data_IF_806559008520
#
_entry.id   IF_806559008520
#
_cell.length_a   1.000
_cell.length_b   1.000
_cell.length_c   1.000
_cell.angle_alpha   90.00
_cell.angle_beta   90.00
_cell.angle_gamma   90.00
#
_symmetry.space_group_name_H-M   'P 1'
#
loop_
_entity.id
_entity.type
_entity.pdbx_description
1 polymer ?
#
# COMPACT_ATOMS: atom_id res chain seq x y z
N UNK A 1 34.32 -10.86 54.87
CA UNK A 1 33.68 -10.10 53.80
C UNK A 1 33.42 -9.06 53.91
N UNK A 2 33.83 -8.33 53.11
CA UNK A 2 33.63 -6.92 53.31
C UNK A 2 32.17 -6.16 53.03
N UNK A 3 31.61 -4.48 53.69
CA UNK A 3 30.16 -4.32 52.99
C UNK A 3 30.33 -4.30 51.98
N UNK A 4 31.35 -3.92 50.69
CA UNK A 4 31.51 -3.84 49.47
C UNK A 4 30.94 -5.09 48.71
N UNK A 5 31.23 -5.87 48.92
CA UNK A 5 30.51 -7.39 48.28
C UNK A 5 28.66 -7.28 49.05
N UNK A 6 28.68 -6.86 49.72
CA UNK A 6 26.61 -6.95 49.92
C UNK A 6 26.38 -5.84 48.99
N UNK A 7 26.71 -4.41 49.24
CA UNK A 7 26.22 -3.74 49.01
C UNK A 7 26.33 -3.40 47.40
N UNK A 8 27.05 -3.91 46.89
CA UNK A 8 27.44 -3.85 45.36
C UNK A 8 26.29 -4.61 44.53
N UNK A 9 26.10 -5.59 45.18
CA UNK A 9 25.24 -6.55 45.18
C UNK A 9 23.44 -6.48 45.44
N UNK A 10 23.31 -5.20 46.46
CA UNK A 10 21.95 -5.29 46.44
C UNK A 10 21.74 -4.09 45.28
N UNK A 11 22.91 -2.92 45.12
CA UNK A 11 23.01 -1.59 44.22
C UNK A 11 22.52 -2.47 42.66
N UNK A 12 23.16 -3.71 42.22
CA UNK A 12 23.04 -4.15 41.09
C UNK A 12 21.49 -4.95 41.33
N UNK A 13 20.95 -5.56 42.16
CA UNK A 13 19.74 -6.36 42.24
C UNK A 13 18.37 -4.99 42.22
N UNK A 14 18.61 -3.81 42.62
CA UNK A 14 18.21 -2.66 42.54
C UNK A 14 17.59 -2.08 41.10
N UNK A 15 19.09 -2.15 40.37
CA UNK A 15 18.29 -1.63 39.16
C UNK A 15 18.07 -2.58 38.43
N UNK A 16 18.20 -3.73 38.42
CA UNK A 16 17.32 -5.34 37.76
C UNK A 16 15.63 -4.88 37.62
N UNK A 17 15.28 -4.37 39.57
CA UNK A 17 14.44 -4.58 39.91
C UNK A 17 13.61 -3.44 38.94
N UNK A 18 14.38 -1.81 38.64
CA UNK A 18 13.80 -1.38 37.90
C UNK A 18 13.50 -1.22 36.62
N UNK A 19 14.55 -2.02 35.90
CA UNK A 19 14.31 -2.52 34.75
C UNK A 19 13.51 -3.93 34.88
N UNK A 20 12.90 -4.69 35.12
CA UNK A 20 11.68 -5.46 35.27
C UNK A 20 10.43 -4.43 35.63
N UNK A 21 10.33 -3.75 36.50
CA UNK A 21 9.20 -2.86 36.78
C UNK A 21 8.80 -2.05 35.72
N UNK A 22 10.01 -1.18 35.03
CA UNK A 22 9.59 -0.60 33.48
C UNK A 22 8.78 -1.62 32.72
N UNK A 23 9.76 -3.06 32.06
CA UNK A 23 8.85 -3.85 31.31
C UNK A 23 7.44 -3.98 31.62
N UNK A 24 7.42 -4.38 32.37
CA UNK A 24 5.86 -4.84 33.11
C UNK A 24 5.18 -3.56 33.08
N UNK A 25 5.54 -2.19 33.32
CA UNK A 25 4.48 -0.80 33.24
C UNK A 25 4.22 -0.87 31.95
N UNK A 26 4.83 -1.11 30.68
CA UNK A 26 5.13 -0.92 29.35
C UNK A 26 4.43 -2.45 28.79
N UNK A 27 4.13 -3.45 29.32
CA UNK A 27 3.86 -4.58 28.75
C UNK A 27 2.35 -3.99 27.82
N UNK A 28 1.84 -3.35 27.94
CA UNK A 28 0.51 -3.40 27.36
C UNK A 28 1.11 -1.86 25.99
N UNK A 29 1.94 -1.28 26.16
CA UNK A 29 2.47 -0.30 24.72
C UNK A 29 3.20 -0.28 23.89
N UNK A 30 2.25 -0.30 22.63
CA UNK A 30 2.37 -0.97 20.97
C UNK A 30 4.38 -0.32 21.03
N UNK A 31 4.46 -1.08 19.85
CA UNK A 31 5.93 -0.89 20.06
C UNK A 31 7.12 -1.23 20.89
N UNK A 32 6.91 -1.16 22.32
CA UNK A 32 7.68 -1.17 23.09
C UNK A 32 8.25 -2.02 23.01
N UNK A 33 9.97 -2.65 23.48
CA UNK A 33 11.21 -3.59 23.66
C UNK A 33 11.12 -3.35 25.32
N UNK A 34 11.59 -4.39 25.55
CA UNK A 34 11.72 -5.16 26.84
C UNK A 34 12.90 -5.04 26.80
N UNK A 35 13.87 -4.39 28.21
CA UNK A 35 15.01 -3.98 28.34
C UNK A 35 15.71 -5.40 29.17
N UNK A 36 16.90 -5.85 29.39
CA UNK A 36 17.69 -6.54 30.70
C UNK A 36 18.72 -5.80 30.99
N UNK A 37 19.05 -5.76 32.36
CA UNK A 37 20.43 -6.02 32.83
C UNK A 37 21.39 -6.73 32.46
N UNK A 38 22.20 -6.56 32.47
CA UNK A 38 23.18 -7.45 32.29
C UNK A 38 24.69 -7.30 33.64
N UNK A 39 24.94 -8.42 34.11
CA UNK A 39 26.00 -8.06 35.22
C UNK A 39 27.41 -8.10 34.53
N UNK A 40 28.24 -8.07 35.61
CA UNK A 40 29.60 -8.28 35.48
C UNK A 40 29.99 -8.25 36.63
N UNK A 41 31.33 -9.38 36.91
CA UNK A 41 31.92 -9.73 38.18
C UNK A 41 33.09 -8.97 38.52
N UNK A 42 33.26 -7.90 39.61
CA UNK A 42 34.45 -7.11 39.81
C UNK A 42 35.74 -8.19 40.31
N UNK A 43 36.63 -8.26 39.60
CA UNK A 43 38.12 -8.76 40.88
C UNK A 43 39.05 -7.93 40.27
N UNK A 44 39.81 -7.94 41.78
CA UNK A 44 41.08 -7.58 41.97
C UNK A 44 42.22 -8.50 41.50
N UNK A 45 43.05 -8.11 41.97
CA UNK A 45 44.75 -9.15 41.56
C UNK A 45 44.93 -10.25 42.67
N UNK A 46 43.67 -9.85 43.72
CA UNK A 46 43.29 -11.06 44.46
C UNK A 46 42.22 -12.16 44.22
N UNK A 47 42.45 -13.51 44.61
CA UNK A 47 41.74 -14.88 44.63
C UNK A 47 39.90 -14.42 44.83
N UNK A 48 39.97 -13.25 45.47
CA UNK A 48 38.35 -13.66 45.96
C UNK A 48 37.71 -12.11 45.34
N UNK A 49 36.45 -12.48 45.19
CA UNK A 49 35.76 -11.40 44.41
C UNK A 49 35.43 -10.10 44.85
N UNK A 50 35.75 -8.73 44.18
CA UNK A 50 34.84 -7.23 45.30
C UNK A 50 33.27 -7.86 44.89
N UNK A 51 32.56 -8.23 44.37
CA UNK A 51 31.40 -8.08 43.99
C UNK A 51 30.91 -8.25 42.24
N UNK A 52 29.77 -7.26 42.15
CA UNK A 52 29.06 -7.52 40.69
C UNK A 52 28.98 -5.93 40.70
N UNK A 53 28.71 -5.63 39.14
CA UNK A 53 28.44 -4.64 38.69
C UNK A 53 27.13 -4.64 37.47
N UNK A 54 26.76 -3.26 37.36
CA UNK A 54 25.44 -3.46 35.87
C UNK A 54 26.82 -3.41 34.86
N UNK A 55 26.73 -3.91 33.81
CA UNK A 55 27.50 -3.60 32.62
C UNK A 55 27.04 -2.75 31.45
N UNK A 56 25.79 -3.37 31.15
CA UNK A 56 25.09 -2.78 30.31
C UNK A 56 23.09 -3.05 30.81
N UNK A 57 22.49 -2.23 30.17
CA UNK A 57 21.05 -2.54 29.96
C UNK A 57 20.49 -2.44 28.88
N UNK A 58 20.22 -4.01 27.99
CA UNK A 58 20.02 -3.88 26.64
C UNK A 58 18.74 -3.96 26.48
N UNK A 59 18.55 -3.26 25.12
CA UNK A 59 17.11 -3.91 24.60
C UNK A 59 17.08 -4.98 24.13
N UNK A 60 15.98 -6.62 24.23
CA UNK A 60 15.56 -6.89 23.18
C UNK A 60 14.95 -6.45 21.89
N UNK A 61 15.73 -6.21 20.83
CA UNK A 61 14.39 -6.09 19.67
C UNK A 61 14.12 -6.82 19.02
N UNK A 62 13.67 -8.09 19.42
CA UNK A 62 12.98 -9.09 18.71
C UNK A 62 11.31 -9.11 18.86
N UNK A 63 10.51 -9.28 18.32
CA UNK A 63 8.96 -8.87 17.39
C UNK A 63 8.41 -9.49 18.08
N UNK A 64 7.44 -8.51 18.78
CA UNK A 64 6.18 -8.66 19.58
C UNK A 64 5.08 -9.48 18.74
N UNK A 65 4.12 -10.24 18.96
CA UNK A 65 2.86 -10.24 18.37
C UNK A 65 1.67 -8.89 17.30
N UNK A 66 2.42 -9.33 16.50
CA UNK A 66 1.30 -8.45 15.35
C UNK A 66 0.07 -8.56 15.55
N UNK A 67 -0.89 -7.57 15.67
CA UNK A 67 -2.19 -7.94 15.76
C UNK A 67 -2.98 -6.98 14.83
N UNK A 68 -3.78 -7.47 14.27
CA UNK A 68 -4.89 -6.25 12.93
C UNK A 68 -5.67 -5.51 14.14
N UNK A 69 -5.51 -4.17 14.04
CA UNK A 69 -6.59 -3.22 14.73
C UNK A 69 -7.78 -3.09 13.90
N UNK A 70 -7.64 -2.82 12.61
CA UNK A 70 -8.43 -2.04 11.81
C UNK A 70 -8.39 -0.77 11.70
N UNK A 71 -7.41 -0.11 11.95
CA UNK A 71 -6.95 1.21 11.88
C UNK A 71 -6.10 2.29 10.88
N UNK A 72 -6.52 2.76 9.70
CA UNK A 72 -6.54 3.09 8.72
C UNK A 72 -5.21 3.20 8.58
N UNK A 73 -4.40 4.18 9.28
CA UNK A 73 -3.08 4.68 9.61
C UNK A 73 -2.28 3.45 10.03
N UNK A 74 -2.70 2.32 10.82
CA UNK A 74 -1.87 1.61 11.63
C UNK A 74 -0.67 0.69 11.08
N UNK A 75 0.31 0.99 11.03
CA UNK A 75 1.37 0.23 10.28
C UNK A 75 2.17 -0.74 11.66
N UNK A 76 2.06 -1.89 10.91
CA UNK A 76 3.17 -2.94 11.85
C UNK A 76 4.53 -3.33 10.81
N UNK A 77 5.60 -3.44 11.22
CA UNK A 77 6.92 -4.02 10.71
C UNK A 77 6.63 -5.85 11.14
N UNK A 78 6.52 -6.13 10.05
CA UNK A 78 6.24 -8.01 10.02
C UNK A 78 7.89 -8.55 10.32
N UNK A 79 8.39 -8.16 11.25
CA UNK A 79 9.75 -8.73 11.19
C UNK A 79 11.08 -7.74 12.12
N UNK A 80 11.97 -8.96 12.73
CA UNK A 80 13.19 -8.31 13.50
C UNK A 80 13.97 -6.86 12.81
N UNK A 81 14.16 -6.97 11.73
CA UNK A 81 14.54 -5.74 10.88
C UNK A 81 13.43 -4.27 10.35
N UNK A 82 14.17 -2.82 11.00
CA UNK A 82 13.50 -2.01 10.41
C UNK A 82 13.08 -1.19 11.51
N UNK A 83 12.81 0.00 10.86
CA UNK A 83 12.36 1.03 12.30
C UNK A 83 11.79 2.19 10.79
N UNK A 84 10.45 2.34 11.78
CA UNK A 84 9.89 3.69 11.15
C UNK A 84 10.61 5.01 11.46
N UNK A 85 10.76 5.79 10.28
CA UNK A 85 11.65 7.23 9.91
C UNK A 85 10.67 8.57 10.37
N UNK A 86 10.96 9.05 11.20
CA UNK A 86 10.35 9.83 12.12
C UNK A 86 11.00 11.52 11.56
N UNK A 87 10.30 12.50 11.51
CA UNK A 87 10.97 13.72 11.68
C UNK A 87 10.28 14.85 12.36
N UNK A 88 10.40 15.59 13.14
CA UNK A 88 9.84 16.46 13.77
C UNK A 88 10.01 17.83 13.26
N UNK A 89 9.18 18.86 13.95
CA UNK A 89 8.91 20.13 13.50
C UNK A 89 10.04 20.83 13.26
N UNK A 90 11.48 20.39 13.70
CA UNK A 90 12.94 21.14 14.02
C UNK A 90 13.79 20.63 12.79
N UNK A 91 13.13 20.01 12.51
CA UNK A 91 13.53 18.44 11.33
C UNK A 91 14.71 17.52 11.94
N UNK A 92 14.91 17.62 13.15
CA UNK A 92 15.45 16.05 13.67
C UNK A 92 14.82 15.20 13.63
N UNK A 93 15.44 13.66 13.08
CA UNK A 93 15.23 12.95 13.44
C UNK A 93 15.60 11.74 14.15
N UNK A 94 13.77 11.18 14.22
CA UNK A 94 13.80 10.06 15.31
C UNK A 94 13.34 8.35 14.73
N UNK A 95 13.83 7.46 15.01
CA UNK A 95 13.06 5.92 14.82
C UNK A 95 12.81 5.14 15.65
N UNK A 96 11.36 4.65 15.08
CA UNK A 96 10.46 4.20 15.90
C UNK A 96 9.82 2.68 15.81
N UNK A 97 9.16 2.13 16.65
CA UNK A 97 8.70 0.96 15.89
C UNK A 97 7.06 0.95 16.78
N UNK A 98 6.69 1.67 16.98
CA UNK A 98 5.19 2.41 16.76
C UNK A 98 5.00 2.87 15.96
N UNK A 99 4.11 2.01 15.50
CA UNK A 99 3.14 2.59 14.22
C UNK A 99 1.95 2.98 13.91
N UNK A 100 1.30 3.50 15.04
CA UNK A 100 0.57 4.19 15.46
C UNK A 100 0.19 5.13 15.20
N UNK A 101 -0.19 5.58 13.86
CA UNK A 101 -0.09 6.85 12.53
C UNK A 101 -1.29 7.57 12.70
N UNK A 102 -1.72 8.50 12.92
CA UNK A 102 -3.20 9.33 12.18
C UNK A 102 -2.43 10.41 11.44
N UNK A 103 -3.43 11.44 11.30
CA UNK A 103 -2.91 12.25 10.02
C UNK A 103 -3.33 13.74 10.80
N UNK A 104 -2.90 14.70 10.77
CA UNK A 104 -2.76 15.69 10.63
C UNK A 104 -3.51 17.16 10.29
N UNK A 105 -3.65 18.22 10.76
CA UNK A 105 -4.09 19.23 9.73
C UNK A 105 -3.63 19.65 8.20
N UNK A 106 -2.63 19.21 7.83
CA UNK A 106 -1.88 19.45 6.89
C UNK A 106 -1.83 18.40 6.07
N UNK A 107 -2.36 17.34 6.47
CA UNK A 107 -2.84 15.73 6.06
C UNK A 107 -1.29 15.46 5.97
N UNK A 108 -0.12 15.83 6.56
CA UNK A 108 1.13 14.60 7.07
C UNK A 108 0.34 13.38 7.86
N UNK A 109 1.11 12.38 7.87
CA UNK A 109 1.31 10.92 8.15
C UNK A 109 1.59 11.19 9.60
N UNK A 110 1.43 11.44 10.84
CA UNK A 110 1.92 11.62 11.92
C UNK A 110 1.80 10.73 13.21
N UNK A 111 2.72 10.18 14.05
CA UNK A 111 2.45 9.59 15.16
C UNK A 111 1.57 10.38 16.44
N UNK A 112 1.57 9.90 17.67
CA UNK A 112 0.54 11.00 18.29
C UNK A 112 1.47 11.82 19.14
N UNK A 113 2.87 11.79 18.61
CA UNK A 113 3.84 13.34 19.20
C UNK A 113 3.85 14.22 18.13
N UNK A 114 3.12 14.21 17.37
CA UNK A 114 3.16 15.04 16.43
C UNK A 114 4.52 15.32 15.16
N UNK A 115 5.60 13.90 15.37
CA UNK A 115 6.22 13.83 14.61
C UNK A 115 5.62 12.80 12.85
N UNK A 116 6.29 13.52 11.51
CA UNK A 116 5.69 13.43 10.37
C UNK A 116 6.35 11.67 10.13
N UNK A 117 5.73 10.72 9.63
CA UNK A 117 6.54 9.57 8.79
C UNK A 117 6.78 10.02 7.73
N UNK A 118 8.27 9.14 7.54
CA UNK A 118 9.18 10.25 6.43
C UNK A 118 9.24 8.58 5.51
N UNK A 119 9.19 8.64 3.84
CA UNK A 119 9.52 8.26 3.23
C UNK A 119 9.60 8.36 1.41
N UNK A 120 9.61 8.40 0.23
CA UNK A 120 9.60 8.25 -0.42
C UNK A 120 8.67 8.74 -2.00
N UNK A 121 8.59 9.69 -2.53
CA UNK A 121 7.60 10.14 -3.59
C UNK A 121 7.28 9.05 -4.21
N UNK A 122 6.59 8.99 -5.12
CA UNK A 122 6.03 8.20 -6.26
C UNK A 122 7.36 7.84 -7.15
N UNK A 123 7.46 6.66 -7.27
CA UNK A 123 8.89 5.94 -7.96
C UNK A 123 10.63 6.76 -7.40
N UNK A 124 10.47 7.30 -6.51
CA UNK A 124 11.23 8.15 -6.07
C UNK A 124 12.19 7.38 -5.22
N UNK A 125 12.03 5.52 -4.43
CA UNK A 125 12.68 5.03 -3.59
C UNK A 125 14.16 5.08 -4.17
N UNK A 126 15.19 5.34 -3.24
CA UNK A 126 16.52 5.88 -3.23
C UNK A 126 17.34 7.01 -2.98
N UNK A 127 16.20 8.11 -3.18
CA UNK A 127 16.11 9.44 -2.94
C UNK A 127 16.04 9.63 -1.35
N UNK A 128 16.52 10.85 -0.67
CA UNK A 128 16.11 11.02 0.69
C UNK A 128 14.79 11.25 1.08
N UNK A 129 14.75 10.12 2.24
CA UNK A 129 13.11 10.82 2.45
C UNK A 129 12.49 11.81 2.79
N UNK A 130 11.04 12.26 2.45
CA UNK A 130 10.69 13.70 2.44
C UNK A 130 9.18 12.67 3.52
N UNK A 131 8.71 13.71 4.23
CA UNK A 131 7.65 13.79 5.02
C UNK A 131 6.10 13.35 4.07
N UNK A 132 5.39 12.12 4.60
CA UNK A 132 4.62 11.47 3.54
C UNK A 132 3.27 12.72 3.84
N UNK A 133 2.72 12.92 2.67
CA UNK A 133 1.73 13.96 2.52
C UNK A 133 0.67 13.26 2.20
N UNK A 134 -0.69 13.16 2.25
CA UNK A 134 -1.79 12.43 1.74
C UNK A 134 -2.47 13.57 0.76
N UNK A 135 -2.60 13.13 -0.40
CA UNK A 135 -3.51 13.78 -1.69
C UNK A 135 -4.74 14.34 -0.89
N UNK A 136 -5.31 15.45 -0.96
CA UNK A 136 -6.69 15.68 -0.68
C UNK A 136 -7.05 16.10 -2.03
N UNK A 137 -6.58 16.33 -2.83
CA UNK A 137 -7.20 16.87 -4.28
C UNK A 137 -8.36 15.90 -4.65
N UNK A 138 -9.24 16.25 -5.36
CA UNK A 138 -9.97 15.18 -6.16
C UNK A 138 -8.83 14.64 -7.28
N UNK A 139 -9.27 13.63 -7.91
CA UNK A 139 -8.62 13.06 -9.03
C UNK A 139 -9.51 14.01 -10.23
N UNK A 140 -8.51 14.69 -11.41
CA UNK A 140 -9.38 15.00 -12.68
C UNK A 140 -9.61 14.18 -13.08
N UNK A 141 -10.81 14.35 -13.85
CA UNK A 141 -11.23 13.52 -14.83
C UNK A 141 -10.50 13.02 -15.72
N UNK A 142 -10.67 11.84 -16.45
CA UNK A 142 -9.80 12.04 -17.32
C UNK A 142 -10.52 11.38 -18.69
N UNK A 143 -10.50 12.03 -20.05
CA UNK A 143 -11.22 11.78 -20.96
C UNK A 143 -11.20 9.84 -21.50
N UNK A 144 -11.91 9.43 -21.81
CA UNK A 144 -11.70 8.37 -22.46
C UNK A 144 -10.95 8.02 -23.77
N UNK A 145 -9.74 7.45 -23.29
CA UNK A 145 -9.07 7.03 -25.43
C UNK A 145 -8.81 5.40 -25.45
N UNK A 146 -9.04 4.98 -24.79
CA UNK A 146 -9.23 3.87 -25.48
C UNK A 146 -10.24 2.40 -24.92
N UNK A 147 -10.97 1.63 -25.16
CA UNK A 147 -11.80 0.75 -24.63
C UNK A 147 -11.02 -0.52 -25.26
N UNK A 148 -10.91 -1.22 -24.39
CA UNK A 148 -10.67 -2.84 -25.09
C UNK A 148 -12.31 -3.34 -25.00
N UNK A 149 -12.76 -4.43 -25.93
CA UNK A 149 -13.97 -4.76 -26.38
C UNK A 149 -13.67 -6.05 -26.98
N UNK A 150 -14.12 -6.85 -26.16
CA UNK A 150 -13.96 -8.01 -26.44
C UNK A 150 -15.49 -9.00 -26.76
N UNK A 151 -15.87 -9.09 -27.93
CA UNK A 151 -17.24 -10.10 -28.14
C UNK A 151 -17.45 -10.93 -28.48
N UNK A 152 -18.27 -12.33 -28.62
CA UNK A 152 -18.54 -13.58 -29.38
C UNK A 152 -19.84 -12.89 -30.06
N UNK A 153 -19.70 -12.56 -31.27
CA UNK A 153 -21.24 -12.11 -32.48
C UNK A 153 -22.13 -13.87 -32.46
N UNK A 154 -22.56 -14.05 -32.54
CA UNK A 154 -23.48 -14.99 -33.24
C UNK A 154 -23.55 -15.63 -34.67
N UNK A 155 -22.50 -16.61 -35.11
CA UNK A 155 -22.52 -16.83 -36.02
C UNK A 155 -23.77 -17.53 -37.19
N UNK A 156 -24.79 -17.89 -36.21
CA UNK A 156 -26.08 -17.94 -37.05
C UNK A 156 -26.96 -16.96 -37.45
N UNK A 157 -26.43 -15.97 -37.10
CA UNK A 157 -27.11 -14.70 -37.11
C UNK A 157 -27.75 -14.04 -38.31
N UNK A 158 -28.97 -13.59 -38.24
CA UNK A 158 -29.81 -13.76 -40.10
C UNK A 158 -28.71 -12.21 -40.86
N UNK A 159 -28.69 -12.73 -41.94
CA UNK A 159 -28.22 -11.73 -42.92
C UNK A 159 -28.79 -10.93 -43.13
N UNK A 160 -28.79 -9.50 -43.18
CA UNK A 160 -28.85 -8.56 -43.11
C UNK A 160 -28.73 -7.42 -44.36
N UNK A 161 -29.13 -7.86 -45.78
CA UNK A 161 -28.76 -7.27 -46.65
C UNK A 161 -28.43 -5.36 -46.69
N UNK A 162 -27.07 -5.45 -47.66
CA UNK A 162 -26.01 -4.08 -47.74
C UNK A 162 -27.24 -3.22 -48.12
N UNK A 163 -28.39 -3.44 -48.95
CA UNK A 163 -29.08 -2.66 -48.99
C UNK A 163 -30.22 -1.78 -48.16
N UNK A 164 -30.10 -2.39 -46.70
CA UNK A 164 -31.11 -1.79 -46.16
C UNK A 164 -30.55 -0.89 -44.85
N UNK A 165 -30.01 0.75 -45.10
CA UNK A 165 -29.70 1.78 -44.23
C UNK A 165 -29.79 1.03 -42.76
N UNK A 166 -28.68 1.44 -42.59
CA UNK A 166 -28.45 1.43 -40.50
C UNK A 166 -29.04 2.49 -40.51
N UNK A 167 -29.62 1.90 -38.74
CA UNK A 167 -31.01 3.17 -38.05
C UNK A 167 -30.80 2.07 -36.80
N UNK A 168 -30.45 3.40 -35.65
CA UNK A 168 -30.18 3.01 -34.39
C UNK A 168 -31.90 2.20 -33.99
N UNK A 169 -32.58 3.68 -34.56
CA UNK A 169 -34.17 3.42 -33.62
C UNK A 169 -35.10 2.24 -34.52
N UNK A 170 -34.72 1.52 -35.42
CA UNK A 170 -34.86 0.26 -36.35
C UNK A 170 -34.12 -1.27 -35.95
N UNK A 171 -34.89 -1.84 -34.87
CA UNK A 171 -34.18 -3.34 -34.43
C UNK A 171 -33.78 -4.14 -36.06
N UNK A 172 -34.56 -4.11 -36.96
CA UNK A 172 -34.45 -4.65 -38.52
C UNK A 172 -33.34 -4.53 -39.08
N UNK A 173 -32.32 -3.25 -38.84
CA UNK A 173 -30.91 -2.93 -39.28
C UNK A 173 -29.47 -3.12 -38.68
N UNK A 174 -30.04 -3.81 -37.77
CA UNK A 174 -28.94 -4.20 -36.61
C UNK A 174 -29.13 -5.62 -36.12
N UNK A 175 -27.99 -6.83 -36.30
CA UNK A 175 -28.47 -8.15 -35.24
C UNK A 175 -27.86 -7.68 -33.79
N UNK A 176 -27.19 -7.07 -32.93
CA UNK A 176 -26.69 -7.05 -31.91
C UNK A 176 -26.50 -5.15 -31.86
N UNK A 177 -26.38 -4.53 -30.46
CA UNK A 177 -26.21 -3.53 -29.86
C UNK A 177 -25.76 -3.76 -28.42
N UNK A 178 -24.27 -2.86 -28.15
CA UNK A 178 -23.80 -2.91 -26.57
C UNK A 178 -23.72 -1.43 -26.23
N UNK A 179 -24.68 -0.71 -25.41
CA UNK A 179 -23.89 0.32 -24.78
C UNK A 179 -23.23 0.36 -23.49
N UNK A 180 -22.46 1.21 -23.55
CA UNK A 180 -21.45 1.23 -22.73
C UNK A 180 -21.29 3.18 -22.13
N UNK A 181 -20.76 3.43 -20.99
CA UNK A 181 -20.15 4.28 -20.77
C UNK A 181 -18.84 5.03 -20.69
N UNK A 182 -18.78 6.09 -21.94
CA UNK A 182 -17.37 6.81 -21.81
C UNK A 182 -17.47 8.17 -21.39
N UNK A 183 -16.18 8.63 -20.87
CA UNK A 183 -15.86 10.18 -20.52
C UNK A 183 -15.20 11.02 -21.06
N UNK A 184 -15.82 12.16 -21.22
CA UNK A 184 -15.21 13.60 -21.89
C UNK A 184 -14.29 14.25 -21.07
N UNK A 185 -13.37 15.18 -21.22
CA UNK A 185 -12.31 15.85 -20.79
C UNK A 185 -12.49 16.59 -19.65
N UNK A 186 -14.27 16.73 -19.29
CA UNK A 186 -14.90 17.53 -18.12
C UNK A 186 -15.37 16.06 -16.65
N UNK A 187 -15.22 15.30 -17.18
CA UNK A 187 -15.76 14.14 -16.45
C UNK A 187 -16.96 13.44 -16.76
N UNK A 188 -18.06 14.68 -17.93
CA UNK A 188 -19.32 14.34 -18.13
C UNK A 188 -19.23 12.38 -18.57
N UNK A 189 -20.27 11.82 -18.70
CA UNK A 189 -20.63 10.59 -18.95
C UNK A 189 -21.36 10.86 -20.19
N UNK A 190 -21.13 9.59 -21.05
CA UNK A 190 -21.72 9.87 -22.10
C UNK A 190 -21.88 8.05 -22.20
N UNK A 191 -23.08 7.87 -23.03
CA UNK A 191 -23.11 6.78 -24.05
C UNK A 191 -22.69 6.50 -25.13
N UNK A 192 -21.23 5.73 -25.36
CA UNK A 192 -21.12 4.95 -26.69
C UNK A 192 -21.81 3.85 -26.60
N UNK A 193 -22.70 4.06 -27.64
CA UNK A 193 -23.47 2.35 -28.27
C UNK A 193 -22.93 1.98 -29.66
N UNK A 194 -22.61 0.63 -29.75
CA UNK A 194 -22.09 -0.08 -30.35
C UNK A 194 -22.73 -0.59 -31.21
N UNK A 195 -23.31 -0.88 -32.60
CA UNK A 195 -24.55 -1.77 -33.47
C UNK A 195 -23.71 -2.81 -33.98
N UNK A 196 -23.75 -4.05 -34.07
CA UNK A 196 -23.38 -4.86 -35.35
C UNK A 196 -24.42 -5.09 -35.98
N UNK A 197 -24.09 -5.49 -37.35
CA UNK A 197 -24.91 -5.77 -38.27
C UNK A 197 -24.70 -6.67 -39.42
N UNK A 198 -25.16 -8.16 -39.19
CA UNK A 198 -24.31 -9.34 -40.19
C UNK A 198 -24.82 -9.07 -41.67
N UNK A 199 -23.62 -9.54 -42.57
CA UNK A 199 -23.45 -9.37 -43.83
C UNK A 199 -23.10 -10.65 -44.04
N UNK A 200 -23.10 -10.50 -45.69
CA UNK A 200 -23.26 -11.65 -46.36
C UNK A 200 -21.67 -11.45 -46.24
N UNK A 201 -21.04 -13.18 -46.01
CA UNK A 201 -19.99 -13.62 -46.12
C UNK A 201 -19.20 -13.14 -47.25
N UNK A 202 -17.95 -13.19 -47.34
CA UNK A 202 -17.41 -13.00 -48.64
C UNK A 202 -15.74 -14.01 -49.35
N UNK A 203 -15.02 -13.90 -50.06
CA UNK A 203 -14.47 -15.07 -51.14
C UNK A 203 -14.70 -16.23 -51.13
N UNK A 204 -15.94 -16.30 -52.20
CA UNK A 204 -16.34 -17.13 -53.14
C UNK A 204 -17.66 -17.78 -52.71
N UNK A 205 -18.14 -18.89 -52.80
CA UNK A 205 -19.00 -19.98 -52.84
C UNK A 205 -17.94 -21.12 -52.53
N UNK A 206 -18.27 -21.79 -51.40
CA UNK A 206 -19.38 -21.24 -50.46
C UNK A 206 -18.08 -20.09 -49.64
N UNK A 207 -18.50 -19.12 -48.54
CA UNK A 207 -17.88 -18.00 -48.87
C UNK A 207 -17.13 -18.37 -47.67
N UNK A 208 -15.77 -17.82 -47.20
CA UNK A 208 -14.68 -18.48 -46.31
C UNK A 208 -13.99 -17.35 -45.42
N UNK A 209 -14.55 -16.03 -45.55
CA UNK A 209 -15.21 -15.00 -44.25
C UNK A 209 -16.67 -15.03 -43.78
N UNK A 210 -16.49 -14.54 -42.32
CA UNK A 210 -17.69 -13.83 -42.35
C UNK A 210 -17.57 -12.26 -41.86
N UNK A 211 -18.68 -11.76 -42.17
CA UNK A 211 -18.71 -10.37 -42.15
C UNK A 211 -19.83 -9.78 -41.17
N UNK A 212 -19.55 -8.48 -40.47
CA UNK A 212 -20.06 -7.57 -39.68
C UNK A 212 -20.00 -6.41 -40.13
N UNK A 213 -20.83 -5.44 -39.95
CA UNK A 213 -20.81 -3.67 -40.54
C UNK A 213 -21.06 -3.61 -38.96
N UNK A 214 -19.88 -2.65 -38.41
CA UNK A 214 -20.28 -2.21 -36.75
C UNK A 214 -20.36 -0.89 -37.04
N UNK A 215 -21.39 0.75 -36.28
CA UNK A 215 -21.68 1.35 -36.28
C UNK A 215 -21.55 1.77 -35.09
N UNK A 216 -21.23 3.07 -34.63
CA UNK A 216 -21.06 3.87 -33.51
C UNK A 216 -22.30 4.92 -33.35
N UNK A 217 -22.88 5.34 -32.01
CA UNK A 217 -23.81 6.55 -31.46
C UNK A 217 -23.00 6.88 -30.50
N UNK A 218 -22.95 8.25 -30.54
CA UNK A 218 -22.35 8.94 -28.89
C UNK A 218 -23.86 9.90 -28.31
N UNK A 219 -24.60 9.35 -27.40
CA UNK A 219 -25.60 9.90 -26.47
C UNK A 219 -26.60 10.13 -27.80
N UNK A 220 -27.02 8.85 -28.29
CA UNK A 220 -27.98 8.68 -29.61
C UNK A 220 -27.45 9.78 -30.93
N UNK A 221 -26.28 10.60 -31.18
CA UNK A 221 -25.49 11.20 -32.11
C UNK A 221 -25.12 10.18 -33.00
N UNK A 222 -24.20 10.58 -34.13
CA UNK A 222 -24.05 9.71 -35.25
C UNK A 222 -22.34 10.44 -34.93
N UNK A 223 -21.42 8.79 -34.69
CA UNK A 223 -19.84 8.84 -34.21
C UNK A 223 -19.37 7.91 -34.90
N UNK A 224 -18.14 8.72 -36.07
CA UNK A 224 -17.94 8.34 -37.23
C UNK A 224 -16.24 7.73 -36.84
N UNK A 225 -15.92 6.50 -37.40
CA UNK A 225 -14.51 6.29 -37.70
C UNK A 225 -13.54 7.30 -38.69
N UNK A 226 -12.64 7.46 -37.89
CA UNK A 226 -11.69 8.12 -38.56
C UNK A 226 -11.06 7.81 -39.78
N UNK A 227 -10.63 6.32 -39.86
CA UNK A 227 -10.43 5.54 -40.96
C UNK A 227 -11.31 4.71 -41.47
N UNK A 228 -12.00 5.27 -42.61
CA UNK A 228 -12.59 4.36 -43.53
C UNK A 228 -12.20 3.18 -44.12
N UNK A 229 -12.52 1.84 -44.04
CA UNK A 229 -11.64 1.40 -45.35
C UNK A 229 -12.37 1.08 -46.01
N UNK A 230 -13.78 2.15 -46.06
CA UNK A 230 -14.39 2.35 -47.84
C UNK A 230 -14.50 3.14 -48.90
N UNK A 231 -13.43 3.33 -49.69
CA UNK A 231 -12.91 4.11 -50.73
C UNK A 231 -14.34 4.53 -51.77
N UNK A 232 -15.39 3.62 -51.57
CA UNK A 232 -16.42 4.26 -52.07
C UNK A 232 -17.78 4.90 -51.36
N UNK A 233 -17.61 5.32 -50.41
CA UNK A 233 -18.72 6.66 -49.45
C UNK A 233 -18.48 7.39 -49.64
N UNK A 234 -19.39 8.15 -50.33
CA UNK A 234 -19.88 9.48 -50.72
C UNK A 234 -20.29 10.31 -49.35
N UNK A 235 -19.78 11.05 -49.06
CA UNK A 235 -20.46 12.20 -47.78
C UNK A 235 -21.50 12.44 -48.10
N UNK A 236 -22.79 12.63 -47.73
CA UNK A 236 -22.68 12.58 -46.46
C UNK A 236 -23.34 10.93 -45.62
N UNK A 237 -22.30 9.82 -45.17
CA UNK A 237 -23.15 8.59 -44.84
C UNK A 237 -23.66 9.06 -43.67
N UNK A 238 -25.34 8.51 -43.71
CA UNK A 238 -26.31 8.34 -43.00
C UNK A 238 -25.15 7.42 -41.33
N UNK A 239 -25.59 8.07 -40.53
CA UNK A 239 -24.95 7.47 -39.13
C UNK A 239 -23.40 7.26 -38.81
N UNK A 240 -22.46 7.85 -40.26
CA UNK A 240 -20.79 7.86 -39.80
C UNK A 240 -20.51 7.10 -40.59
N UNK A 241 -20.72 6.03 -41.10
CA UNK A 241 -20.53 4.94 -41.60
C UNK A 241 -19.75 4.30 -41.07
N UNK A 242 -19.61 2.75 -41.02
CA UNK A 242 -19.37 1.74 -40.82
C UNK A 242 -18.02 1.54 -40.97
N UNK A 243 -17.50 0.13 -39.74
CA UNK A 243 -16.32 -0.52 -39.91
C UNK A 243 -16.74 -1.76 -40.17
N UNK A 244 -16.16 -2.19 -41.34
CA UNK A 244 -16.33 -3.48 -41.13
C UNK A 244 -15.01 -4.80 -40.67
N UNK A 245 -16.11 -5.44 -40.03
CA UNK A 245 -14.88 -6.69 -39.51
C UNK A 245 -15.21 -7.71 -40.26
N UNK A 246 -14.11 -8.49 -40.46
CA UNK A 246 -14.01 -9.69 -40.76
C UNK A 246 -13.83 -10.57 -39.65
N UNK A 247 -14.16 -11.89 -39.77
CA UNK A 247 -13.78 -13.31 -38.79
C UNK A 247 -13.22 -14.40 -40.02
N UNK A 248 -11.95 -15.03 -39.90
CA UNK A 248 -12.38 -16.24 -40.37
C UNK A 248 -13.02 -17.91 -40.27
N UNK A 249 -12.60 -18.55 -41.42
CA UNK A 249 -13.80 -19.60 -41.07
C UNK A 249 -13.28 -19.93 -39.63
N UNK A 250 -12.67 -19.54 -38.99
CA UNK A 250 -12.44 -20.88 -37.53
C UNK A 250 -13.12 -19.48 -36.38
N UNK A 251 -13.49 -18.27 -37.15
CA UNK A 251 -14.53 -17.30 -36.21
C UNK A 251 -13.58 -16.82 -35.44
N UNK A 252 -12.57 -16.28 -35.75
CA UNK A 252 -11.49 -15.57 -35.24
C UNK A 252 -11.53 -13.68 -35.93
N UNK A 253 -11.37 -13.45 -34.87
CA UNK A 253 -11.62 -11.69 -35.60
C UNK A 253 -9.91 -11.31 -37.07
N UNK A 254 -10.15 -11.22 -37.89
CA UNK A 254 -9.19 -10.98 -38.50
C UNK A 254 -8.90 -9.41 -39.33
N UNK A 255 -9.78 -8.86 -39.13
CA UNK A 255 -10.00 -7.11 -39.42
C UNK A 255 -11.36 -6.79 -38.73
N UNK A 256 -11.45 -5.43 -38.47
CA UNK A 256 -10.34 -4.51 -37.87
C UNK A 256 -10.49 -4.76 -36.27
N UNK A 257 -8.94 -5.54 -36.03
CA UNK A 257 -8.89 -5.48 -34.61
C UNK A 257 -9.30 -4.08 -33.72
N UNK A 258 -9.05 -2.97 -33.89
CA UNK A 258 -8.90 -1.50 -33.96
C UNK A 258 -9.74 -0.51 -34.39
N UNK A 259 -10.35 0.22 -33.68
CA UNK A 259 -11.08 1.19 -34.59
C UNK A 259 -10.93 2.81 -34.02
N UNK A 260 -10.85 3.46 -34.47
CA UNK A 260 -10.65 5.00 -34.09
C UNK A 260 -11.87 5.44 -33.95
N UNK A 261 -12.54 6.29 -33.13
CA UNK A 261 -13.63 6.84 -33.17
C UNK A 261 -13.31 8.50 -33.35
N UNK A 262 -13.86 9.09 -33.23
CA UNK A 262 -14.25 10.84 -32.93
C UNK A 262 -15.32 10.92 -33.18
N UNK A 263 -15.35 12.24 -32.03
CA UNK A 263 -16.62 13.26 -31.95
C UNK A 263 -16.35 14.37 -31.37
N UNK A 264 -16.58 15.24 -32.18
CA UNK A 264 -15.91 16.74 -32.04
C UNK A 264 -16.36 17.99 -30.77
N UNK A 265 -17.81 17.42 -30.99
CA UNK A 265 -18.46 18.21 -29.28
C UNK A 265 -19.42 17.31 -28.41
N UNK A 266 -18.54 16.38 -27.50
CA UNK A 266 -19.40 15.47 -26.85
C UNK A 266 -20.18 16.55 -25.22
N UNK A 267 -19.71 17.12 -25.12
CA UNK A 267 -20.48 18.35 -24.34
C UNK A 267 -21.09 19.35 -25.01
N UNK A 268 -21.66 19.55 -26.58
CA UNK A 268 -22.69 20.31 -26.69
C UNK A 268 -22.00 21.65 -26.95
N UNK A 269 -22.88 22.65 -26.54
CA UNK A 269 -22.94 24.14 -26.24
C UNK A 269 -22.82 24.65 -24.98
N UNK A 270 -23.63 23.93 -24.02
CA UNK A 270 -23.40 23.99 -22.80
C UNK A 270 -22.21 23.86 -21.75
N UNK A 271 -21.61 22.54 -22.06
CA UNK A 271 -19.97 22.00 -22.01
C UNK A 271 -19.00 21.95 -23.13
N UNK A 272 -18.16 22.83 -22.44
CA UNK A 272 -16.80 22.85 -23.96
C UNK A 272 -15.81 22.02 -23.68
N UNK A 273 -16.38 20.84 -23.84
CA UNK A 273 -14.90 19.83 -23.54
C UNK A 273 -14.18 19.44 -24.83
N UNK A 274 -13.42 18.70 -24.80
CA UNK A 274 -12.75 18.88 -26.04
C UNK A 274 -12.91 17.50 -26.68
N UNK A 275 -12.68 17.45 -28.07
CA UNK A 275 -12.94 16.21 -28.82
C UNK A 275 -13.17 15.18 -28.62
N UNK A 276 -13.75 14.17 -28.34
CA UNK A 276 -13.29 12.85 -27.89
C UNK A 276 -12.89 11.54 -28.63
N UNK A 277 -11.98 10.83 -28.72
CA UNK A 277 -11.16 10.33 -29.23
C UNK A 277 -11.20 9.29 -28.92
N UNK A 278 -11.31 8.34 -29.23
CA UNK A 278 -11.26 6.96 -28.55
C UNK A 278 -10.56 5.12 -29.60
N UNK A 279 -9.58 4.94 -29.44
CA UNK A 279 -9.34 3.41 -29.77
C UNK A 279 -9.88 2.27 -29.75
N UNK A 280 -11.28 1.90 -30.05
CA UNK A 280 -11.82 0.72 -29.55
C UNK A 280 -11.22 -0.23 -30.17
N UNK A 281 -10.60 -1.14 -28.77
CA UNK A 281 -9.84 -2.40 -29.33
C UNK A 281 -10.90 -3.30 -29.65
N UNK A 282 -10.83 -4.20 -30.28
CA UNK A 282 -11.44 -5.60 -30.46
C UNK A 282 -10.50 -6.75 -30.63
N UNK A 283 -9.28 -6.75 -30.24
CA UNK A 283 -8.62 -8.10 -29.99
C UNK A 283 -9.00 -9.13 -29.14
N UNK A 284 -8.95 -10.22 -29.73
CA UNK A 284 -9.72 -11.43 -29.20
C UNK A 284 -11.10 -11.85 -29.26
N UNK A 285 -11.76 -10.86 -30.20
CA UNK A 285 -13.01 -11.17 -30.66
C UNK A 285 -13.39 -12.26 -31.47
N UNK A 286 -14.63 -12.86 -30.98
CA UNK A 286 -14.95 -14.71 -32.10
C UNK A 286 -16.30 -13.82 -32.72
N UNK A 287 -16.41 -14.96 -33.42
CA UNK A 287 -17.59 -15.45 -34.09
C UNK A 287 -18.35 -16.76 -33.68
N UNK A 288 -18.64 -17.27 -33.19
CA UNK A 288 -19.30 -18.53 -32.36
C UNK A 288 -20.44 -18.74 -32.83
N UNK A 289 -21.12 -19.89 -32.62
CA UNK A 289 -22.24 -20.65 -32.93
C UNK A 289 -22.61 -20.49 -31.08
N UNK A 290 -22.78 -19.12 -30.85
CA UNK A 290 -23.61 -19.02 -29.03
C UNK A 290 -24.40 -17.96 -29.25
N UNK A 291 -24.88 -17.60 -28.16
CA UNK A 291 -25.29 -16.02 -28.10
C UNK A 291 -24.59 -14.75 -27.77
N UNK A 292 -25.18 -13.63 -28.22
CA UNK A 292 -24.09 -12.57 -28.19
C UNK A 292 -23.13 -12.60 -26.73
N UNK A 293 -22.45 -12.17 -26.78
CA UNK A 293 -21.31 -11.50 -25.29
C UNK A 293 -20.99 -10.40 -25.56
N UNK A 294 -20.55 -9.56 -24.95
CA UNK A 294 -19.66 -8.34 -24.90
C UNK A 294 -19.28 -7.80 -23.50
N UNK A 295 -17.80 -7.51 -23.58
CA UNK A 295 -17.17 -7.47 -22.51
C UNK A 295 -16.34 -6.15 -22.86
N UNK A 296 -16.41 -5.07 -22.04
CA UNK A 296 -15.56 -3.66 -22.00
C UNK A 296 -15.06 -3.01 -21.02
N UNK A 297 -13.26 -2.08 -21.22
CA UNK A 297 -13.19 -1.62 -20.47
C UNK A 297 -12.55 -0.85 -20.90
N UNK A 298 -13.19 0.88 -20.67
CA UNK A 298 -13.11 1.86 -21.47
C UNK A 298 -11.95 2.47 -19.98
N UNK A 299 -11.03 3.24 -20.32
CA UNK A 299 -9.96 3.83 -19.24
C UNK A 299 -9.87 4.89 -18.78
N UNK A 300 -11.29 5.83 -19.49
CA UNK A 300 -11.56 6.83 -19.01
C UNK A 300 -12.58 7.09 -17.32
N UNK A 301 -12.06 8.32 -16.78
CA UNK A 301 -13.10 8.01 -15.43
C UNK A 301 -13.39 9.73 -14.98
N UNK A 302 -14.69 9.61 -14.36
CA UNK A 302 -15.40 10.98 -13.82
C UNK A 302 -14.64 11.33 -12.98
N UNK A 303 -14.28 12.52 -12.05
CA UNK A 303 -13.78 12.72 -10.89
C UNK A 303 -13.99 12.27 -9.65
N UNK A 304 -12.92 11.78 -9.15
CA UNK A 304 -12.98 11.19 -7.66
C UNK A 304 -12.59 11.90 -6.67
N UNK A 305 -13.33 11.76 -5.68
CA UNK A 305 -13.22 12.32 -4.05
C UNK A 305 -12.53 10.83 -3.43
N UNK A 306 -11.50 11.55 -2.42
CA UNK A 306 -10.55 10.66 -1.86
C UNK A 306 -11.32 9.90 -0.62
N UNK A 307 -11.30 8.68 -0.74
CA UNK A 307 -12.32 7.21 -0.09
C UNK A 307 -11.46 7.30 0.84
N UNK A 308 -10.03 6.40 0.41
CA UNK A 308 -9.23 5.87 1.91
C UNK A 308 -8.14 5.65 1.23
N UNK A 309 -7.17 5.11 2.06
CA UNK A 309 -5.85 4.79 1.43
C UNK A 309 -5.42 3.01 1.99
N UNK A 310 -4.62 2.72 1.33
CA UNK A 310 -4.03 1.70 1.76
C UNK A 310 -2.70 1.24 1.55
N UNK A 311 -2.07 0.50 2.56
CA UNK A 311 -0.54 0.16 2.70
C UNK A 311 -0.25 -1.13 1.88
N UNK A 312 0.27 -1.11 1.20
CA UNK A 312 1.29 -2.27 0.64
C UNK A 312 1.98 -3.02 1.46
N UNK A 313 2.27 -4.48 1.36
CA UNK A 313 3.65 -5.43 2.11
C UNK A 313 5.01 -4.71 1.85
N UNK A 314 5.42 -3.94 0.77
CA UNK A 314 6.30 -3.53 0.16
C UNK A 314 6.30 -1.98 0.66
N UNK A 315 5.30 -1.65 1.71
CA UNK A 315 5.73 0.22 2.14
C UNK A 315 4.62 0.91 0.79
N UNK A 316 4.45 0.34 0.08
CA UNK A 316 3.31 1.50 -0.91
C UNK A 316 2.23 2.04 -0.28
N UNK A 317 2.30 3.18 -0.54
CA UNK A 317 0.89 3.93 -0.28
C UNK A 317 0.03 4.57 -1.13
N UNK A 318 -1.57 3.84 -1.31
CA UNK A 318 -1.92 4.15 -2.06
C UNK A 318 -3.76 4.67 -1.91
N UNK A 319 -3.53 5.91 -2.49
CA UNK A 319 -4.92 6.64 -2.05
C UNK A 319 -6.33 5.45 -2.96
N UNK A 320 -7.43 5.55 -2.88
CA UNK A 320 -8.22 5.08 -3.69
C UNK A 320 -9.17 6.08 -3.22
N UNK A 321 -10.14 6.23 -4.71
CA UNK A 321 -11.17 7.18 -4.94
C UNK A 321 -12.53 6.81 -5.12
N UNK A 322 -13.59 7.11 -4.78
CA UNK A 322 -14.68 7.02 -5.22
C UNK A 322 -15.05 6.86 -6.69
N UNK A 323 -14.47 7.08 -7.76
CA UNK A 323 -14.51 6.37 -9.26
C UNK A 323 -14.07 5.32 -9.34
N UNK A 324 -13.50 4.51 -8.54
CA UNK A 324 -12.73 3.27 -8.47
C UNK A 324 -11.35 3.40 -8.66
N UNK A 325 -10.91 4.45 -9.06
CA UNK A 325 -9.35 5.11 -9.53
C UNK A 325 -8.77 4.61 -8.18
N UNK A 326 -7.42 4.58 -8.34
CA UNK A 326 -6.44 4.20 -7.76
C UNK A 326 -4.93 5.38 -7.44
N UNK A 327 -4.02 6.14 -6.69
CA UNK A 327 -3.01 6.83 -7.07
C UNK A 327 -2.14 6.54 -6.19
N UNK A 328 -1.28 5.82 -6.30
CA UNK A 328 0.11 5.85 -5.39
C UNK A 328 0.65 7.00 -4.88
N UNK A 329 0.37 7.52 -3.94
CA UNK A 329 0.99 8.73 -2.62
C UNK A 329 2.50 8.52 -2.51
N UNK A 330 3.36 7.38 -2.66
CA UNK A 330 4.58 7.01 -2.05
C UNK A 330 4.89 5.71 -1.56
N UNK A 331 5.83 5.52 -0.62
CA UNK A 331 6.17 4.59 -0.48
C UNK A 331 7.01 4.44 1.21
N UNK A 332 6.52 4.19 2.23
CA UNK A 332 7.00 4.33 3.92
C UNK A 332 8.68 3.89 3.47
N UNK A 333 9.59 5.07 4.05
CA UNK A 333 10.72 4.35 3.96
C UNK A 333 10.64 3.72 5.58
N UNK A 334 11.79 2.59 5.63
CA UNK A 334 12.38 1.46 6.96
C UNK A 334 13.79 1.89 6.86
N UNK A 335 14.58 2.54 8.24
CA UNK A 335 15.63 2.05 8.52
C UNK A 335 16.13 0.96 9.33
N UNK A 336 17.73 0.50 9.34
CA UNK A 336 17.71 -0.25 10.00
C UNK A 336 19.29 0.37 10.35
N UNK A 337 19.87 -0.99 11.48
CA UNK A 337 20.93 -0.51 11.74
C UNK A 337 22.19 -1.43 12.27
N UNK A 338 23.06 -1.23 11.98
CA UNK A 338 24.15 -2.52 12.06
C UNK A 338 24.74 -2.78 13.72
N UNK A 339 24.21 -1.86 14.68
CA UNK A 339 23.98 -2.51 15.92
C UNK A 339 22.80 -1.46 16.42
N UNK A 340 21.80 -2.38 17.04
CA UNK A 340 20.69 -1.60 17.60
C UNK A 340 20.74 -1.58 18.85
N UNK A 341 21.64 -1.98 19.57
CA UNK A 341 21.62 -1.50 20.61
C UNK A 341 22.68 -0.46 20.94
N UNK A 342 22.96 0.02 20.21
CA UNK A 342 23.63 1.08 20.52
C UNK A 342 22.79 2.45 20.04
N UNK A 343 21.43 2.24 19.70
CA UNK A 343 20.83 3.31 19.73
C UNK A 343 20.23 4.19 21.22
N UNK A 344 20.03 4.98 20.95
CA UNK A 344 19.91 5.79 22.50
C UNK A 344 18.00 5.93 22.66
N UNK A 345 17.53 5.60 23.40
CA UNK A 345 16.07 6.14 23.68
C UNK A 345 16.24 7.41 24.34
N UNK A 346 15.35 8.37 23.13
CA UNK A 346 14.52 9.75 23.58
C UNK A 346 13.56 9.74 24.37
N UNK A 347 12.46 9.23 24.85
CA UNK A 347 11.30 9.03 25.11
C UNK A 347 10.37 8.52 24.41
N UNK A 348 9.04 8.60 24.70
CA UNK A 348 7.80 8.31 23.60
C UNK A 348 7.84 7.04 22.39
N UNK A 349 8.46 6.23 23.01
CA UNK A 349 9.24 4.96 21.89
C UNK A 349 10.21 5.61 20.99
N UNK A 350 10.24 6.41 20.81
CA UNK A 350 11.87 6.85 19.96
C UNK A 350 13.31 6.72 20.14
N UNK A 351 13.71 6.34 19.37
CA UNK A 351 15.30 6.23 19.44
C UNK A 351 15.87 6.84 18.71
N UNK A 352 17.18 7.53 19.28
CA UNK A 352 18.37 8.64 17.59
C UNK A 352 19.36 7.26 17.67
N UNK A 353 20.02 8.03 16.83
CA UNK A 353 21.36 7.41 15.93
C UNK A 353 22.35 7.93 16.95
N UNK A 354 23.35 7.01 16.66
CA UNK A 354 24.24 7.59 17.71
C UNK A 354 25.94 6.53 16.93
N UNK A 355 27.07 7.28 18.21
CA UNK A 355 27.71 7.06 16.68
C UNK A 355 28.13 5.24 17.08
N UNK A 356 27.49 4.28 18.11
CA UNK A 356 27.86 2.94 18.44
C UNK A 356 26.45 2.14 17.61
N UNK A 357 25.55 2.88 17.46
CA UNK A 357 25.05 2.69 16.58
C UNK A 357 25.27 2.21 14.73
N UNK A 358 25.85 3.55 14.50
CA UNK A 358 26.55 3.82 13.21
C UNK A 358 25.48 4.42 12.25
N UNK A 359 25.34 4.93 11.20
CA UNK A 359 24.16 5.26 10.19
C UNK A 359 23.33 4.47 10.19
N UNK A 360 22.10 4.87 9.89
CA UNK A 360 20.91 4.73 9.37
C UNK A 360 20.92 4.15 8.18
N UNK A 361 20.70 2.95 7.84
CA UNK A 361 20.39 2.03 6.29
C UNK A 361 19.02 2.18 6.09
N UNK A 362 19.06 3.31 5.32
CA UNK A 362 17.51 3.14 4.52
C UNK A 362 16.72 2.58 3.03
N UNK A 363 16.02 2.09 3.48
CA UNK A 363 15.54 1.36 2.29
C UNK A 363 13.60 0.96 2.26
N UNK A 364 13.37 0.98 0.77
CA UNK A 364 11.89 0.27 1.03
C UNK A 364 11.41 -1.15 1.95
N UNK A 365 10.29 -1.38 2.77
CA UNK A 365 9.81 -2.51 3.35
C UNK A 365 10.72 -3.84 2.25
N UNK A 366 10.65 -4.63 2.35
CA UNK A 366 10.60 -6.13 2.16
C UNK A 366 12.29 -5.88 1.11
N UNK A 367 13.32 -5.17 0.88
CA UNK A 367 13.83 -5.20 0.17
C UNK A 367 15.43 -5.50 1.62
N UNK A 368 17.15 -5.50 0.44
CA UNK A 368 17.67 -5.05 1.36
C UNK A 368 18.15 -5.69 2.97
N UNK A 369 16.64 -6.75 3.35
CA UNK A 369 16.82 -7.85 4.57
C UNK A 369 16.29 -6.53 5.32
N UNK A 370 15.15 -5.66 5.16
CA UNK A 370 13.94 -4.72 5.48
C UNK A 370 12.87 -5.97 5.95
N UNK A 371 12.23 -6.14 7.02
CA UNK A 371 10.92 -6.40 6.92
C UNK A 371 9.96 -6.05 6.30
N UNK A 372 9.14 -6.51 5.94
CA UNK A 372 7.76 -6.04 5.27
C UNK A 372 6.86 -5.61 6.21
N UNK A 373 5.74 -4.52 5.44
CA UNK A 373 5.01 -3.87 6.42
C UNK A 373 3.54 -4.59 6.13
N UNK A 374 2.59 -4.27 7.22
CA UNK A 374 1.05 -4.96 7.40
C UNK A 374 0.50 -3.51 7.69
N UNK A 375 -0.12 -3.47 6.75
CA UNK A 375 -1.12 -2.12 7.28
C UNK A 375 -2.40 -3.04 7.83
N UNK A 376 -3.53 -1.70 8.81
CA UNK A 376 -3.88 -1.90 9.53
C UNK A 376 -3.67 -2.81 10.89
N UNK A 377 -2.61 -2.85 11.31
CA UNK A 377 -1.87 -3.31 12.29
C UNK A 377 -0.83 -3.14 13.10
N UNK A 378 -0.67 -3.72 14.78
CA UNK A 378 0.14 -2.83 15.61
C UNK A 378 0.94 -4.18 15.87
N UNK A 379 2.41 -3.66 16.18
CA UNK A 379 3.18 -4.96 17.09
C UNK A 379 3.14 -4.08 17.94
N UNK A 380 2.62 -5.41 19.12
CA UNK A 380 2.44 -5.45 20.62
C UNK A 380 3.72 -5.18 21.49
N UNK A 381 3.84 -5.23 22.95
CA UNK A 381 5.21 -5.25 23.35
C UNK A 381 5.26 -6.63 23.19
N UNK A 382 6.58 -6.83 23.22
CA UNK A 382 7.56 -8.27 23.62
C UNK A 382 7.67 -8.72 24.96
N UNK A 383 7.33 -7.82 26.04
CA UNK A 383 7.30 -8.19 27.32
C UNK A 383 6.59 -9.36 27.62
N UNK A 384 6.63 -10.61 28.06
CA UNK A 384 6.12 -11.15 28.83
C UNK A 384 5.47 -11.40 30.33
N UNK A 385 4.45 -10.99 30.53
CA UNK A 385 4.42 -10.42 31.88
C UNK A 385 4.35 -11.78 33.10
N UNK A 386 4.24 -12.70 32.34
CA UNK A 386 4.31 -14.24 33.44
C UNK A 386 5.70 -14.49 33.49
N UNK A 387 6.49 -14.03 33.02
CA UNK A 387 8.36 -14.39 32.56
C UNK A 387 8.68 -13.23 33.91
N UNK A 388 7.93 -11.65 33.62
CA UNK A 388 8.56 -10.50 34.28
C UNK A 388 8.62 -10.81 35.88
N UNK A 389 7.02 -10.99 35.70
CA UNK A 389 6.68 -10.79 37.48
C UNK A 389 7.71 -12.72 37.98
N UNK A 390 8.07 -13.48 37.81
CA UNK A 390 8.23 -14.41 38.06
C UNK A 390 10.37 -13.95 38.21
N UNK A 391 10.88 -12.87 37.50
CA UNK A 391 11.87 -12.31 37.60
C UNK A 391 11.69 -11.42 38.60
N UNK A 392 11.00 -10.47 38.89
CA UNK A 392 10.67 -10.10 39.88
C UNK A 392 11.04 -10.42 41.35
N UNK A 393 10.04 -11.49 41.68
CA UNK A 393 10.59 -12.37 42.56
C UNK A 393 11.80 -13.00 42.81
N UNK A 394 12.46 -13.04 41.39
CA UNK A 394 13.76 -14.04 41.90
C UNK A 394 14.86 -12.36 42.35
N UNK A 395 14.72 -11.36 41.89
CA UNK A 395 15.15 -10.34 42.00
C UNK A 395 14.95 -9.62 43.58
N UNK A 396 13.98 -9.92 43.87
CA UNK A 396 13.45 -9.31 45.50
C UNK A 396 14.26 -10.57 46.35
N UNK A 397 14.06 -11.90 46.04
CA UNK A 397 14.60 -12.68 46.76
C UNK A 397 16.12 -12.40 47.03
N UNK A 398 16.92 -11.83 45.76
CA UNK A 398 18.23 -11.47 45.48
C UNK A 398 18.77 -10.36 46.21
N UNK A 399 17.55 -9.27 46.67
CA UNK A 399 17.55 -8.04 47.34
C UNK A 399 17.69 -8.46 48.75
N UNK A 400 16.57 -9.71 49.51
CA UNK A 400 16.30 -9.75 50.46
C UNK A 400 17.98 -10.80 50.85
N UNK A 401 18.43 -11.20 50.40
CA UNK A 401 19.36 -12.30 50.52
C UNK A 401 21.09 -11.26 50.57
N UNK A 402 21.10 -10.18 49.66
CA UNK A 402 21.91 -9.42 49.86
C UNK A 402 21.72 -8.79 51.29
N UNK A 403 20.99 -8.01 51.41
CA UNK A 403 20.19 -7.59 52.96
C UNK A 403 20.75 -8.26 53.82
N UNK A 404 20.31 -9.31 54.05
CA UNK A 404 21.22 -10.23 55.34
C UNK A 404 22.53 -9.96 55.28
N UNK A 405 23.16 -10.80 54.30
CA UNK A 405 24.82 -10.78 54.39
C UNK A 405 25.10 -9.36 55.06
N UNK A 406 24.32 -7.83 54.78
CA UNK A 406 25.17 -7.15 55.09
C UNK A 406 24.38 -7.35 56.75
N UNK A 407 23.67 -7.68 57.30
CA UNK A 407 23.00 -7.57 58.88
C UNK A 407 24.20 -8.54 59.42
N UNK A 408 24.18 -9.75 58.66
CA UNK A 408 25.76 -10.66 59.89
C UNK A 408 26.69 -9.39 59.95
N UNK A 409 27.26 -9.02 58.83
CA UNK A 409 28.28 -8.05 58.85
C UNK A 409 28.82 -7.38 60.35
N UNK A 410 27.02 -6.94 60.14
CA UNK A 410 27.21 -5.73 61.10
C UNK A 410 27.11 -6.28 62.66
N UNK A 411 26.56 -7.44 62.61
CA UNK A 411 26.19 -8.37 63.60
C UNK A 411 27.84 -9.01 64.47
N UNK A 412 28.62 -9.30 63.57
CA UNK A 412 30.28 -9.81 63.51
C UNK A 412 31.19 -8.10 64.24
N UNK A 413 30.62 -7.48 63.55
CA UNK A 413 31.61 -6.03 63.99
C UNK A 413 30.93 -5.71 65.09
N UNK A 414 29.43 -5.32 65.83
CA UNK A 414 29.01 -5.69 67.00
C UNK A 414 29.78 -6.40 68.28
N UNK A 415 29.96 -7.87 67.40
CA UNK A 415 30.71 -8.63 68.82
C UNK A 415 31.31 -8.46 69.13
N UNK A 416 32.70 -7.74 67.90
CA UNK A 416 34.00 -7.63 67.61
C UNK A 416 34.29 -6.30 68.64
N UNK A 417 33.22 -5.27 68.85
CA UNK A 417 33.31 -4.04 69.29
C UNK A 417 32.88 -4.18 70.60
N UNK A 418 32.22 -5.54 71.13
CA UNK A 418 31.97 -5.56 72.46
C UNK A 418 32.97 -6.60 73.24
N UNK A 419 34.23 -7.15 73.06
CA UNK A 419 34.58 -7.85 73.28
C UNK A 419 36.23 -6.79 73.58
N UNK A 420 36.13 -5.65 73.26
CA UNK A 420 36.87 -4.44 73.74
C UNK A 420 36.35 -3.47 75.00
#
# INVERSE_FOLDING_TARGET
MGFGQGLSGLDAASQNLDVIGNNIANANTVGFKSATATFADIYATSRVGLGVKVASIDQRFTVGNVTSTGGQYDLAIDGSNGFFRLVDASGSISYTRNGQFGIDKNNNIVNAAGQQLTGYGPGGVGTAPVPLTLPTANIAPAATTRSGFTTNLNANAAVIPATTAFDPANTATYTDSQPMTVYDSLGNSHQLTTYFAKRAGTGGPPATTSVYDVYYTLDGSAMSPTTPPDPAAVPPVPWGGATQMTFDTSGRLTSAPTVNLSFPTPGGTGSPAAPLAIAMDYTGSTQFGGDFSADFTPDGNTTGEFTNITFGKDGSIVANYTNGKTQTVGTVALANFNNVNGLQPIGDNNWSETSESGQAVLGQPGTNGLANLQGQAVEASNVNLSTELVNMIVAQRTYQANTNTIKTQDQVLQSLLAIQ
#
